data_IF_749262437449
#
_entry.id   IF_749262437449
#
_cell.length_a   1.000
_cell.length_b   1.000
_cell.length_c   1.000
_cell.angle_alpha   90.00
_cell.angle_beta   90.00
_cell.angle_gamma   90.00
#
_symmetry.space_group_name_H-M   'P 1'
#
loop_
_entity.id
_entity.type
_entity.pdbx_description
1 polymer ?
#
# COMPACT_ATOMS: atom_id res chain seq x y z
N UNK A 1 20.60 -7.97 -6.59
CA UNK A 1 19.19 -6.75 -6.10
C UNK A 1 18.28 -7.53 -7.05
N UNK A 2 17.20 -8.49 -6.30
CA UNK A 2 16.05 -8.75 -7.18
C UNK A 2 14.73 -8.40 -6.09
N UNK A 3 13.96 -7.41 -6.73
CA UNK A 3 12.90 -6.43 -6.09
C UNK A 3 11.40 -7.07 -7.02
N UNK A 4 10.38 -7.32 -5.70
CA UNK A 4 9.02 -7.11 -6.71
C UNK A 4 8.16 -6.36 -5.55
N UNK A 5 7.23 -5.94 -6.50
CA UNK A 5 5.71 -5.70 -6.28
C UNK A 5 4.59 -5.10 -7.18
N UNK A 6 3.13 -5.15 -6.26
CA UNK A 6 1.84 -5.15 -7.13
C UNK A 6 1.85 -4.17 -8.00
N UNK A 7 1.25 -3.88 -8.57
CA UNK A 7 0.62 -2.79 -9.84
C UNK A 7 1.11 -1.25 -9.65
N UNK A 8 0.59 -0.84 -8.42
CA UNK A 8 0.80 0.73 -7.38
C UNK A 8 2.13 0.52 -6.97
N UNK A 9 3.10 -0.67 -6.30
CA UNK A 9 4.12 -0.16 -6.06
C UNK A 9 5.27 -0.77 -7.26
N UNK A 10 5.14 -1.53 -8.36
CA UNK A 10 5.94 -1.57 -9.31
C UNK A 10 5.95 -0.46 -10.10
N UNK A 11 4.97 0.40 -10.17
CA UNK A 11 5.35 1.99 -10.56
C UNK A 11 5.90 2.97 -9.29
N UNK A 12 5.85 2.38 -8.73
CA UNK A 12 6.72 3.15 -7.13
C UNK A 12 8.33 3.39 -7.39
N UNK A 13 8.59 1.35 -7.34
CA UNK A 13 9.55 1.00 -7.55
C UNK A 13 10.75 1.72 -8.93
N UNK A 14 9.77 1.11 -9.87
CA UNK A 14 10.56 1.95 -11.28
C UNK A 14 11.07 3.34 -10.88
N UNK A 15 9.95 4.15 -10.41
CA UNK A 15 10.16 5.47 -10.11
C UNK A 15 11.55 5.96 -8.69
N UNK A 16 11.45 5.28 -7.81
CA UNK A 16 12.60 5.13 -7.23
C UNK A 16 13.83 4.56 -7.82
N UNK A 17 13.97 4.02 -8.76
CA UNK A 17 15.32 3.31 -9.61
C UNK A 17 15.65 4.31 -10.42
N UNK A 18 14.84 4.93 -10.67
CA UNK A 18 15.02 6.07 -11.84
C UNK A 18 15.82 7.53 -11.07
N UNK A 19 15.41 7.91 -9.87
CA UNK A 19 15.55 8.68 -8.86
C UNK A 19 17.01 8.39 -8.31
N UNK A 20 17.47 6.78 -8.17
CA UNK A 20 18.54 6.76 -7.71
C UNK A 20 19.46 6.58 -9.00
N UNK A 21 19.43 6.63 -10.02
CA UNK A 21 20.22 6.79 -11.48
C UNK A 21 20.47 5.12 -12.04
N UNK A 22 19.17 4.29 -10.94
CA UNK A 22 19.44 2.84 -11.24
C UNK A 22 18.62 2.76 -12.77
N UNK A 23 19.62 2.05 -13.53
CA UNK A 23 18.93 1.77 -14.86
C UNK A 23 17.91 0.22 -14.64
N UNK A 24 16.86 0.07 -15.57
CA UNK A 24 15.97 -1.36 -14.74
C UNK A 24 17.03 -2.72 -15.36
N UNK A 25 17.76 -2.61 -15.99
CA UNK A 25 18.60 -3.73 -16.34
C UNK A 25 19.55 -4.01 -15.62
N UNK A 26 19.74 -3.10 -14.58
CA UNK A 26 21.12 -3.51 -13.44
C UNK A 26 20.41 -4.21 -12.20
N UNK A 27 19.37 -4.57 -12.13
CA UNK A 27 17.95 -4.75 -11.53
C UNK A 27 17.31 -5.98 -11.96
N UNK A 28 17.41 -7.18 -11.07
CA UNK A 28 15.95 -8.10 -11.80
C UNK A 28 14.91 -8.31 -11.20
N UNK A 29 14.09 -7.66 -12.09
CA UNK A 29 12.43 -7.34 -11.27
C UNK A 29 11.83 -8.79 -11.81
N UNK A 30 11.41 -9.26 -10.78
CA UNK A 30 10.59 -10.46 -10.88
C UNK A 30 8.92 -10.53 -10.52
N UNK A 31 8.32 -11.00 -10.93
CA UNK A 31 6.78 -11.12 -10.72
C UNK A 31 6.03 -12.23 -9.48
N UNK A 32 6.30 -12.61 -8.41
CA UNK A 32 5.68 -13.24 -7.21
C UNK A 32 4.54 -12.22 -6.37
N UNK A 33 3.05 -12.85 -5.93
CA UNK A 33 2.38 -12.63 -5.42
C UNK A 33 2.76 -11.99 -4.26
N UNK A 34 2.08 -11.48 -3.19
CA UNK A 34 2.53 -11.27 -1.73
C UNK A 34 2.85 -11.91 -0.72
N UNK A 35 2.01 -12.95 -0.69
CA UNK A 35 2.67 -14.56 0.32
C UNK A 35 3.45 -14.86 -0.20
N UNK A 36 3.90 -15.44 -1.89
CA UNK A 36 4.89 -15.48 -2.29
C UNK A 36 6.38 -14.84 -2.31
N UNK A 37 6.01 -13.28 -1.93
CA UNK A 37 7.34 -12.30 -1.82
C UNK A 37 7.55 -12.71 -0.18
N UNK A 38 6.57 -12.94 0.47
CA UNK A 38 7.41 -13.29 1.83
C UNK A 38 8.27 -14.62 2.29
N UNK A 39 7.65 -15.49 1.15
CA UNK A 39 8.38 -17.11 0.90
C UNK A 39 9.55 -16.70 0.76
N UNK A 40 9.72 -15.96 -0.69
CA UNK A 40 10.87 -16.15 -1.00
C UNK A 40 12.08 -14.86 -0.43
N UNK A 41 11.69 -14.09 0.11
CA UNK A 41 12.53 -13.82 1.32
C UNK A 41 13.41 -14.42 2.11
N UNK A 42 12.11 -15.22 2.63
CA UNK A 42 12.20 -16.37 4.11
C UNK A 42 13.90 -17.33 3.35
N UNK A 43 13.23 -17.33 2.48
CA UNK A 43 14.78 -18.20 0.92
C UNK A 43 15.68 -17.92 0.69
N UNK A 44 15.71 -16.48 0.85
CA UNK A 44 16.62 -15.84 0.45
C UNK A 44 16.92 -15.66 -1.05
N UNK A 45 15.57 -15.90 -1.86
CA UNK A 45 15.59 -16.07 -3.43
C UNK A 45 15.51 -14.61 -4.14
N UNK A 46 15.36 -13.00 -2.88
CA UNK A 46 15.11 -12.04 -3.21
C UNK A 46 15.78 -11.22 -2.60
N UNK A 47 16.22 -9.94 -3.02
CA UNK A 47 16.94 -9.05 -2.27
C UNK A 47 16.26 -7.95 -1.44
N UNK A 48 15.36 -7.71 -1.73
CA UNK A 48 14.45 -6.76 -1.91
C UNK A 48 13.10 -6.96 -2.31
N UNK A 49 12.18 -6.39 -1.71
CA UNK A 49 10.46 -6.02 -2.35
C UNK A 49 10.26 -4.75 -2.18
N UNK A 50 9.52 -4.31 -2.52
CA UNK A 50 8.79 -2.92 -2.28
C UNK A 50 6.93 -3.65 -2.46
N UNK A 51 6.68 -3.64 -1.30
CA UNK A 51 5.33 -3.68 -0.89
C UNK A 51 4.35 -3.43 0.45
N UNK A 52 3.07 -3.54 0.33
CA UNK A 52 2.48 -3.00 1.06
C UNK A 52 1.82 -4.23 2.69
N UNK A 53 1.28 -3.94 3.48
CA UNK A 53 0.81 -5.04 4.77
C UNK A 53 -0.04 -5.89 4.01
N UNK A 54 -0.23 -7.39 4.47
CA UNK A 54 0.94 -7.35 5.24
C UNK A 54 2.63 -8.08 5.42
N UNK A 55 2.82 -7.58 3.89
CA UNK A 55 4.42 -8.25 3.19
C UNK A 55 5.14 -7.53 3.92
N UNK A 56 5.09 -6.28 3.83
CA UNK A 56 6.23 -5.47 4.61
C UNK A 56 6.53 -5.18 5.93
N UNK A 57 5.16 -5.55 7.08
CA UNK A 57 5.54 -5.98 7.99
C UNK A 57 6.37 -7.51 8.59
N UNK A 58 6.38 -8.33 7.28
CA UNK A 58 6.67 -9.52 7.75
C UNK A 58 8.84 -9.58 7.25
N UNK A 59 8.98 -8.92 6.50
CA UNK A 59 10.12 -8.33 5.60
C UNK A 59 10.43 -7.27 6.55
N UNK A 60 10.55 -6.72 7.57
CA UNK A 60 10.78 -5.37 8.32
C UNK A 60 10.95 -5.92 9.53
N UNK A 61 11.21 -7.36 9.58
CA UNK A 61 11.48 -8.48 10.82
C UNK A 61 13.03 -8.26 10.59
N UNK A 62 13.63 -8.17 9.32
CA UNK A 62 14.81 -9.15 9.15
C UNK A 62 15.53 -8.21 8.32
N UNK A 63 14.95 -6.94 7.63
CA UNK A 63 15.43 -6.08 6.46
C UNK A 63 15.21 -4.71 6.78
N UNK A 64 15.63 -3.87 5.87
CA UNK A 64 15.79 -2.32 6.37
C UNK A 64 15.14 -1.64 5.14
N UNK A 65 14.05 -0.68 5.50
CA UNK A 65 13.64 0.13 4.64
C UNK A 65 14.49 1.10 3.94
N UNK A 66 14.49 0.97 2.44
CA UNK A 66 15.58 1.78 1.26
C UNK A 66 14.61 3.39 1.25
N UNK A 67 13.55 3.21 1.29
CA UNK A 67 12.31 4.23 0.75
C UNK A 67 10.57 3.90 0.94
N UNK A 68 9.81 4.69 0.79
CA UNK A 68 8.37 4.04 0.94
C UNK A 68 7.81 5.37 -0.03
N UNK A 69 6.52 5.04 0.07
CA UNK A 69 5.60 5.74 -1.18
C UNK A 69 5.22 7.11 -1.00
N UNK A 70 5.66 7.61 0.31
CA UNK A 70 5.59 9.03 0.58
C UNK A 70 6.40 10.01 0.25
N UNK A 71 8.27 9.14 0.17
CA UNK A 71 9.25 9.49 -0.05
C UNK A 71 9.30 9.79 -1.31
N UNK A 72 8.70 8.82 -2.24
CA UNK A 72 8.99 8.87 -3.37
C UNK A 72 7.24 9.54 -4.25
N UNK A 73 6.65 10.05 -3.32
CA UNK A 73 5.75 10.96 -4.20
C UNK A 73 6.50 12.64 -3.60
N UNK A 74 7.57 12.59 -2.78
CA UNK A 74 7.95 13.69 -2.55
C UNK A 74 9.10 14.04 -4.00
N UNK A 75 9.67 12.87 -4.05
CA UNK A 75 10.60 13.22 -5.83
C UNK A 75 9.59 13.04 -7.12
N UNK A 76 8.75 13.52 -6.59
CA UNK A 76 7.28 13.60 -8.03
C UNK A 76 6.31 12.68 -8.74
N UNK A 77 6.62 11.51 -7.65
CA UNK A 77 5.39 10.28 -8.18
C UNK A 77 4.81 9.67 -7.41
N UNK A 78 3.64 10.44 -6.87
CA UNK A 78 3.05 10.06 -5.79
C UNK A 78 1.83 8.96 -6.25
N UNK A 79 1.39 8.12 -5.45
CA UNK A 79 0.74 7.20 -5.68
C UNK A 79 -0.86 7.19 -4.71
N UNK A 80 -1.96 6.76 -5.33
CA UNK A 80 -3.05 6.99 -4.41
C UNK A 80 -3.52 5.58 -4.78
N UNK A 81 -4.78 5.20 -3.76
CA UNK A 81 -5.09 3.70 -3.38
C UNK A 81 -6.56 4.53 -3.42
N UNK A 82 -7.27 4.28 -4.46
CA UNK A 82 -8.73 4.87 -4.87
C UNK A 82 -9.72 4.02 -5.33
N UNK A 83 -11.20 4.39 -4.65
CA UNK A 83 -12.42 3.86 -4.46
C UNK A 83 -12.88 4.32 -6.05
N UNK A 84 -13.08 3.25 -6.76
CA UNK A 84 -14.00 3.46 -8.27
C UNK A 84 -15.31 2.72 -8.39
N UNK A 85 -16.51 3.40 -8.97
CA UNK A 85 -17.55 2.55 -8.97
C UNK A 85 -18.11 2.65 -10.56
N UNK A 86 -18.08 1.46 -10.69
CA UNK A 86 -18.79 1.18 -12.67
C UNK A 86 -19.85 2.16 -12.47
N UNK A 87 -20.38 3.31 -13.78
CA UNK A 87 -21.24 4.19 -14.04
C UNK A 87 -22.24 3.12 -14.03
N UNK A 88 -22.65 2.09 -14.63
CA UNK A 88 -24.12 1.33 -14.69
C UNK A 88 -25.29 1.39 -13.23
N UNK A 89 -23.82 1.23 -12.23
CA UNK A 89 -24.10 1.26 -10.78
C UNK A 89 -24.70 2.54 -10.45
N UNK A 90 -24.41 3.75 -10.81
CA UNK A 90 -24.98 4.55 -10.54
C UNK A 90 -26.55 5.15 -10.43
N UNK A 91 -27.33 4.55 -11.40
CA UNK A 91 -28.88 4.79 -12.08
C UNK A 91 -29.91 4.21 -10.97
N UNK A 92 -29.31 3.03 -10.28
CA UNK A 92 -30.28 1.64 -9.56
C UNK A 92 -30.08 2.22 -7.95
N UNK A 93 -29.04 2.49 -7.06
CA UNK A 93 -29.03 2.76 -6.13
C UNK A 93 -28.11 3.92 -5.68
N UNK A 94 -28.08 5.15 -6.34
CA UNK A 94 -27.34 6.07 -6.00
C UNK A 94 -27.06 6.86 -4.61
N UNK A 95 -29.00 7.03 -4.17
CA UNK A 95 -28.64 7.42 -2.62
C UNK A 95 -28.14 6.24 -1.45
N UNK A 96 -28.23 4.94 -1.64
CA UNK A 96 -27.34 3.89 -0.93
C UNK A 96 -25.72 4.14 -1.22
N UNK A 97 -25.67 4.45 -2.56
CA UNK A 97 -24.08 4.14 -2.72
C UNK A 97 -23.43 5.89 -2.47
N UNK A 98 -24.47 6.85 -2.51
CA UNK A 98 -23.77 8.03 -1.87
C UNK A 98 -23.53 8.38 -0.37
N UNK A 99 -24.69 7.61 0.32
CA UNK A 99 -24.14 7.39 1.27
C UNK A 99 -22.73 6.60 1.87
N UNK A 100 -23.03 5.57 1.20
CA UNK A 100 -21.70 4.48 1.17
C UNK A 100 -20.14 5.10 1.32
N UNK A 101 -20.19 5.76 -0.13
CA UNK A 101 -18.82 6.43 -0.69
C UNK A 101 -18.48 7.68 -0.21
N UNK A 102 -18.97 8.56 0.05
CA UNK A 102 -18.71 9.70 0.86
C UNK A 102 -19.04 9.55 2.31
N UNK A 103 -20.39 9.32 2.91
CA UNK A 103 -20.14 9.14 4.85
C UNK A 103 -19.55 8.06 5.03
N UNK A 104 -19.07 7.01 4.53
CA UNK A 104 -18.57 5.58 5.16
C UNK A 104 -17.39 5.85 5.69
N UNK A 105 -16.34 6.53 4.53
CA UNK A 105 -14.58 6.73 4.98
C UNK A 105 -14.91 7.97 5.32
N UNK A 106 -15.70 8.80 5.54
CA UNK A 106 -15.55 10.30 6.44
C UNK A 106 -15.70 10.26 7.64
N UNK A 107 -16.70 9.90 7.81
CA UNK A 107 -17.25 9.21 9.34
C UNK A 107 -16.23 8.43 9.94
N UNK A 108 -15.33 7.13 9.58
CA UNK A 108 -14.41 6.62 10.09
C UNK A 108 -13.25 7.26 10.29
N UNK A 109 -12.81 8.15 8.93
CA UNK A 109 -11.27 8.67 8.66
C UNK A 109 -11.20 9.92 9.34
N UNK A 110 -12.29 10.79 9.68
CA UNK A 110 -12.35 12.05 10.44
C UNK A 110 -12.04 12.32 11.86
N UNK A 111 -12.37 11.35 12.22
CA UNK A 111 -12.53 11.31 13.96
C UNK A 111 -10.74 11.16 14.26
N UNK A 112 -10.24 9.74 13.29
CA UNK A 112 -8.47 9.74 12.88
C UNK A 112 -7.77 10.78 12.70
N UNK A 113 -8.45 11.43 11.55
CA UNK A 113 -7.13 12.67 11.19
C UNK A 113 -7.62 13.68 11.81
N UNK A 114 -8.64 13.85 12.81
CA UNK A 114 -8.20 15.20 13.61
C UNK A 114 -7.84 14.75 14.96
N UNK A 115 -7.77 13.72 16.02
CA UNK A 115 -6.95 13.05 16.91
C UNK A 115 -6.62 11.43 16.83
N UNK A 116 -5.83 11.19 16.10
CA UNK A 116 -5.20 9.86 15.56
C UNK A 116 -4.87 9.09 16.83
N UNK A 117 -3.87 9.91 18.30
CA UNK A 117 -3.79 9.14 19.13
C UNK A 117 -4.48 8.69 20.34
N UNK A 118 -6.01 9.66 20.17
CA UNK A 118 -6.86 9.60 21.31
C UNK A 118 -7.75 8.41 20.45
N UNK A 119 -8.00 8.34 19.04
CA UNK A 119 -8.29 7.29 18.18
C UNK A 119 -7.87 6.15 18.30
N UNK A 120 -6.59 6.21 18.92
CA UNK A 120 -6.02 4.38 18.48
C UNK A 120 -6.02 4.09 20.42
N UNK A 121 -5.96 5.18 21.44
CA UNK A 121 -6.38 4.40 22.20
C UNK A 121 -7.64 3.76 22.73
N UNK A 122 -9.02 3.97 21.33
CA UNK A 122 -9.84 3.35 21.46
C UNK A 122 -10.13 1.66 21.48
N UNK A 123 -10.24 0.83 22.16
CA UNK A 123 -10.01 -0.70 21.98
C UNK A 123 -10.99 -1.54 20.98
N UNK A 124 -12.07 -0.43 20.86
CA UNK A 124 -13.20 -1.01 19.62
C UNK A 124 -12.94 -0.66 18.68
N UNK A 125 -11.81 0.55 18.08
CA UNK A 125 -11.19 0.71 17.04
C UNK A 125 -10.21 -0.14 16.47
N UNK A 126 -9.49 -0.73 17.82
CA UNK A 126 -8.29 -1.27 17.12
C UNK A 126 -8.45 -3.01 16.64
N UNK A 127 -10.20 -3.59 17.60
CA UNK A 127 -10.90 -4.57 17.42
C UNK A 127 -11.40 -4.89 15.94
N UNK A 128 -11.70 -4.03 15.39
CA UNK A 128 -12.15 -3.80 14.35
C UNK A 128 -11.33 -4.03 13.04
N UNK A 129 -9.82 -3.19 13.35
CA UNK A 129 -9.21 -3.98 12.39
C UNK A 129 -8.21 -4.79 12.70
N UNK A 130 -8.03 -5.55 13.18
CA UNK A 130 -7.23 -6.56 13.64
C UNK A 130 -8.15 -7.66 13.02
N UNK A 131 -9.09 -7.86 12.52
CA UNK A 131 -9.93 -9.10 12.39
C UNK A 131 -10.77 -9.02 10.70
N UNK A 132 -9.78 -8.37 9.85
CA UNK A 132 -9.73 -7.85 8.25
C UNK A 132 -8.43 -8.71 8.34
#
# INVERSE_FOLDING_TARGET
MRCRLSPPTHYSLLAALKHWGIKPGQVEIINLQPPAIIAAWQRGDIDGAYVWAPAVNALEKDGNVLTDSGKVGEWGSPTLDVWVVRKELRGKNIQRWSRHSRKAPSTRSNPYIANPEAWLQQPDNISKLSRL
#
